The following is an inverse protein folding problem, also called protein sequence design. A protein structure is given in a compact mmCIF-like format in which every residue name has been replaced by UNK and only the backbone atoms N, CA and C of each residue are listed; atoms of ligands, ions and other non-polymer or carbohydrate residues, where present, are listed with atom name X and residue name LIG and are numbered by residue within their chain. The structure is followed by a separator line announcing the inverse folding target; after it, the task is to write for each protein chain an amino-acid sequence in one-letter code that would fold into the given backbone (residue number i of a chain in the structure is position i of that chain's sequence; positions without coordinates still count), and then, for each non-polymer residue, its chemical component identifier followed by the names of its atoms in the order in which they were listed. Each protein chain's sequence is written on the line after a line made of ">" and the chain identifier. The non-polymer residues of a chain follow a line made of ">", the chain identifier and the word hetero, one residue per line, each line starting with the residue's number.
data_IF_220063602593
#
_entry.id   IF_220063602593
#
_cell.length_a   1.000
_cell.length_b   1.000
_cell.length_c   1.000
_cell.angle_alpha   90.00
_cell.angle_beta   90.00
_cell.angle_gamma   90.00
#
_symmetry.space_group_name_H-M   'P 1'
#
loop_
_entity.id
_entity.type
_entity.pdbx_description
1 polymer ?
#
# COMPACT_ATOMS: atom_id res chain seq x y z
N UNK A 1 -15.66 -8.30 16.35
CA UNK A 1 -16.12 -6.81 15.09
C UNK A 1 -15.98 -7.54 13.94
N UNK A 2 -17.00 -6.74 13.41
CA UNK A 2 -17.16 -6.91 11.78
C UNK A 2 -16.54 -5.74 11.41
N UNK A 3 -16.34 -6.16 10.06
CA UNK A 3 -15.57 -5.18 9.07
C UNK A 3 -16.62 -5.37 7.65
N UNK A 4 -17.10 -4.40 7.30
CA UNK A 4 -17.52 -3.99 5.82
C UNK A 4 -16.88 -4.00 4.98
N UNK A 5 -16.50 -3.95 3.68
CA UNK A 5 -15.98 -3.14 2.82
C UNK A 5 -16.86 -3.22 1.45
N UNK A 6 -17.19 -1.96 1.23
CA UNK A 6 -17.90 -2.24 -0.12
C UNK A 6 -17.11 -1.08 -1.27
N UNK A 7 -17.38 -1.58 -2.42
CA UNK A 7 -16.61 -0.12 -3.40
C UNK A 7 -17.00 -0.77 -4.67
N UNK A 8 -16.90 0.48 -5.58
CA UNK A 8 -17.15 0.38 -7.61
C UNK A 8 -15.34 0.55 -7.84
N UNK A 9 -15.55 0.09 -8.48
CA UNK A 9 -14.31 0.09 -9.98
C UNK A 9 -14.98 0.32 -11.42
N UNK A 10 -14.59 1.43 -11.82
CA UNK A 10 -13.86 1.72 -13.51
C UNK A 10 -12.89 1.02 -13.76
N UNK A 11 -12.59 0.28 -15.26
CA UNK A 11 -11.41 -0.33 -15.07
C UNK A 11 -11.85 -0.44 -16.80
N UNK A 12 -10.95 0.77 -17.33
CA UNK A 12 -10.87 0.59 -19.15
C UNK A 12 -9.25 0.53 -19.52
N UNK A 13 -9.11 -0.08 -20.77
CA UNK A 13 -8.04 -0.49 -21.53
C UNK A 13 -8.40 -0.24 -23.13
N UNK A 14 -7.10 0.48 -23.33
CA UNK A 14 -7.08 0.49 -24.94
C UNK A 14 -6.14 -0.49 -26.11
N UNK A 15 -6.59 -0.67 -26.55
CA UNK A 15 -5.35 -1.20 -28.00
C UNK A 15 -5.37 -0.56 -29.37
N UNK A 16 -4.75 -0.59 -30.30
CA UNK A 16 -4.33 -0.17 -31.30
C UNK A 16 -5.79 1.07 -31.71
N UNK A 17 -6.00 2.15 -30.35
CA UNK A 17 -6.93 3.41 -30.85
C UNK A 17 -8.18 2.76 -30.59
N UNK A 18 -8.23 1.43 -29.81
CA UNK A 18 -9.62 1.25 -29.48
C UNK A 18 -9.89 0.67 -28.13
N UNK A 19 -11.28 0.35 -27.65
CA UNK A 19 -11.21 0.24 -26.14
C UNK A 19 -11.31 -0.95 -26.25
N UNK A 20 -10.10 -1.78 -25.70
CA UNK A 20 -10.43 -3.23 -25.24
C UNK A 20 -11.02 -3.93 -24.18
N UNK A 21 -11.30 -3.04 -23.09
CA UNK A 21 -11.75 -3.15 -22.30
C UNK A 21 -12.83 -2.50 -21.20
N UNK A 22 -13.67 -2.45 -21.25
CA UNK A 22 -14.51 -1.68 -20.30
C UNK A 22 -15.32 -2.21 -19.32
N UNK A 23 -15.26 -2.23 -18.22
CA UNK A 23 -15.49 -3.48 -16.99
C UNK A 23 -16.11 -2.43 -15.80
N UNK A 24 -16.98 -2.42 -15.19
CA UNK A 24 -17.56 -1.53 -13.86
C UNK A 24 -17.69 -2.62 -13.21
N UNK A 25 -17.53 -2.82 -11.85
CA UNK A 25 -17.59 -3.70 -10.64
C UNK A 25 -18.43 -3.27 -9.52
N UNK A 26 -19.18 -4.13 -8.94
CA UNK A 26 -19.50 -3.45 -7.20
C UNK A 26 -19.12 -4.70 -6.68
N UNK A 27 -18.70 -4.24 -5.01
CA UNK A 27 -18.34 -5.43 -4.32
C UNK A 27 -18.72 -4.96 -3.18
N UNK A 28 -18.69 -5.96 -2.21
CA UNK A 28 -19.54 -5.92 -0.76
C UNK A 28 -18.79 -7.49 0.08
N UNK A 29 -18.10 -7.03 0.96
CA UNK A 29 -17.62 -7.93 1.70
C UNK A 29 -17.93 -7.84 3.23
N UNK A 30 -18.69 -8.68 4.37
CA UNK A 30 -18.65 -8.74 5.56
C UNK A 30 -17.36 -9.83 6.30
N UNK A 31 -16.81 -8.86 7.07
CA UNK A 31 -15.44 -10.11 7.94
C UNK A 31 -15.76 -9.88 9.35
N UNK A 32 -16.25 -10.94 10.02
CA UNK A 32 -16.25 -11.17 11.12
C UNK A 32 -15.43 -11.67 11.98
N UNK A 33 -14.79 -11.10 12.95
CA UNK A 33 -14.06 -11.32 14.10
C UNK A 33 -14.86 -11.71 15.32
N UNK A 34 -14.74 -12.86 15.92
CA UNK A 34 -15.68 -13.42 17.29
C UNK A 34 -13.91 -14.04 17.95
N UNK A 35 -14.41 -13.51 19.42
CA UNK A 35 -13.56 -13.86 20.41
C UNK A 35 -13.95 -14.76 21.22
N UNK A 36 -14.12 -15.96 21.81
CA UNK A 36 -14.86 -17.08 22.60
C UNK A 36 -14.07 -17.44 23.21
N UNK A 37 -14.26 -17.56 24.63
CA UNK A 37 -13.13 -18.44 25.92
C UNK A 37 -11.67 -18.45 25.32
N UNK A 38 -11.04 -16.88 25.30
CA UNK A 38 -10.14 -16.66 24.74
C UNK A 38 -9.63 -16.78 22.98
N UNK A 39 -10.43 -17.70 22.52
CA UNK A 39 -9.82 -18.26 21.31
C UNK A 39 -10.97 -17.51 20.14
N UNK A 40 -9.75 -17.07 18.53
CA UNK A 40 -10.33 -16.10 17.91
C UNK A 40 -10.88 -17.00 17.03
N UNK A 41 -11.78 -16.61 16.31
CA UNK A 41 -12.96 -17.17 14.99
C UNK A 41 -13.21 -16.03 14.21
N UNK A 42 -12.79 -16.56 12.43
CA UNK A 42 -13.02 -15.59 11.73
C UNK A 42 -13.70 -16.02 10.62
N UNK A 43 -14.75 -16.01 10.06
CA UNK A 43 -15.27 -15.75 8.81
C UNK A 43 -15.59 -14.79 8.10
N UNK A 44 -16.49 -14.69 6.86
CA UNK A 44 -16.60 -13.83 5.87
C UNK A 44 -17.76 -14.48 4.77
N UNK A 45 -18.40 -13.24 4.66
CA UNK A 45 -19.72 -13.41 3.53
C UNK A 45 -19.55 -12.38 2.59
N UNK A 46 -19.92 -12.11 1.09
CA UNK A 46 -20.39 -11.57 -0.02
C UNK A 46 -21.59 -11.46 -0.03
N UNK A 47 -22.78 -12.10 0.37
CA UNK A 47 -24.02 -12.10 0.63
C UNK A 47 -24.57 -11.21 1.72
N UNK A 48 -25.59 -10.19 1.96
CA UNK A 48 -26.34 -9.33 3.11
C UNK A 48 -27.40 -9.93 3.21
N UNK A 49 -27.97 -11.06 2.81
CA UNK A 49 -29.33 -11.63 3.70
C UNK A 49 -28.94 -12.42 4.60
N UNK A 50 -29.98 -12.22 5.78
CA UNK A 50 -30.03 -12.58 7.01
C UNK A 50 -29.48 -14.30 7.24
N UNK A 51 -29.77 -15.26 6.08
CA UNK A 51 -29.57 -16.38 6.33
C UNK A 51 -27.68 -16.96 6.07
N UNK A 52 -27.28 -16.06 5.19
CA UNK A 52 -25.96 -15.81 4.80
C UNK A 52 -24.67 -14.83 6.31
N UNK A 53 -26.24 -14.04 6.89
CA UNK A 53 -25.15 -13.44 7.88
C UNK A 53 -25.09 -14.31 8.99
N UNK A 54 -26.19 -14.85 9.37
CA UNK A 54 -26.41 -15.90 10.43
C UNK A 54 -25.47 -17.48 10.10
N UNK A 55 -24.97 -17.97 8.87
CA UNK A 55 -23.91 -18.96 8.86
C UNK A 55 -22.58 -18.48 8.83
N UNK A 56 -22.75 -16.91 8.56
CA UNK A 56 -21.20 -15.98 8.92
C UNK A 56 -20.94 -16.85 10.14
N UNK A 57 -22.13 -16.24 11.16
CA UNK A 57 -22.01 -15.79 12.35
C UNK A 57 -21.45 -17.37 13.27
N UNK A 58 -22.32 -18.49 12.73
CA UNK A 58 -21.60 -19.63 12.95
C UNK A 58 -20.57 -20.38 12.56
N UNK A 59 -20.28 -19.65 11.89
CA UNK A 59 -18.72 -20.56 10.80
C UNK A 59 -17.68 -19.57 11.80
N UNK A 60 -18.01 -18.38 11.90
CA UNK A 60 -16.39 -17.90 13.07
C UNK A 60 -17.12 -18.45 14.24
N UNK A 61 -17.72 -19.00 14.75
CA UNK A 61 -17.92 -20.18 16.24
C UNK A 61 -17.36 -21.19 15.83
N UNK A 62 -17.66 -21.86 14.73
CA UNK A 62 -17.13 -22.96 14.65
C UNK A 62 -15.58 -22.95 14.61
N UNK A 63 -14.85 -21.93 13.87
CA UNK A 63 -13.37 -21.78 13.63
C UNK A 63 -12.95 -21.34 14.91
N UNK A 64 -13.60 -20.46 15.96
CA UNK A 64 -13.13 -20.32 17.47
C UNK A 64 -12.65 -21.51 18.07
N UNK A 65 -13.85 -22.82 17.75
CA UNK A 65 -13.25 -23.68 18.79
C UNK A 65 -12.36 -24.64 18.42
N UNK A 66 -12.07 -24.37 17.26
CA UNK A 66 -10.60 -25.28 16.49
C UNK A 66 -9.49 -23.96 17.51
N UNK A 67 -9.94 -23.18 17.05
CA UNK A 67 -8.51 -21.97 17.44
C UNK A 67 -7.93 -22.42 18.72
N UNK A 68 -6.64 -22.15 19.18
CA UNK A 68 -5.94 -22.13 19.81
C UNK A 68 -6.05 -20.80 20.74
N UNK A 69 -5.85 -20.86 22.43
CA UNK A 69 -6.08 -19.95 23.04
C UNK A 69 -4.80 -18.62 22.40
N UNK A 70 -5.56 -17.58 22.70
CA UNK A 70 -4.67 -16.37 22.34
C UNK A 70 -5.03 -15.37 23.60
N UNK A 71 -4.06 -15.43 24.44
CA UNK A 71 -4.38 -14.64 26.05
C UNK A 71 -4.67 -13.35 25.68
N UNK A 72 -4.07 -12.50 24.69
CA UNK A 72 -3.71 -11.34 24.65
C UNK A 72 -4.77 -10.30 23.60
N UNK A 73 -5.57 -11.34 23.08
CA UNK A 73 -6.82 -10.73 22.06
C UNK A 73 -7.67 -10.64 22.45
N UNK A 74 -8.25 -9.27 22.12
CA UNK A 74 -9.22 -8.65 22.64
C UNK A 74 -10.30 -7.74 21.73
N UNK A 75 -11.19 -7.78 22.05
CA UNK A 75 -12.21 -6.49 20.75
C UNK A 75 -12.10 -5.41 21.75
N UNK A 76 -11.41 -4.12 20.60
CA UNK A 76 -11.13 -2.99 21.04
C UNK A 76 -12.07 -2.12 22.16
N UNK A 77 -11.64 -1.44 23.18
CA UNK A 77 -12.80 -0.94 23.97
C UNK A 77 -13.02 0.94 23.17
N UNK A 78 -12.91 1.12 22.01
CA UNK A 78 -12.32 2.47 21.74
C UNK A 78 -13.73 2.99 22.30
N UNK A 79 -14.00 4.19 22.97
CA UNK A 79 -15.40 4.95 23.29
C UNK A 79 -15.46 6.51 22.66
N UNK A 80 -14.17 6.58 21.77
CA UNK A 80 -13.88 7.86 21.42
C UNK A 80 -14.89 8.00 19.59
N UNK A 81 -15.29 9.16 19.25
CA UNK A 81 -16.20 9.41 18.23
C UNK A 81 -14.51 9.61 17.28
N UNK A 82 -14.46 8.47 16.63
CA UNK A 82 -13.53 8.72 15.21
C UNK A 82 -13.47 9.82 14.63
N UNK A 83 -12.82 10.37 14.05
CA UNK A 83 -12.33 11.09 13.13
C UNK A 83 -12.58 11.04 11.54
N UNK A 84 -13.13 11.67 10.84
CA UNK A 84 -13.06 11.13 9.15
C UNK A 84 -13.02 11.87 8.79
N UNK A 85 -12.27 12.17 7.49
CA UNK A 85 -11.55 13.13 6.12
C UNK A 85 -12.43 12.99 5.02
N UNK A 86 -13.47 12.68 4.72
CA UNK A 86 -13.86 11.95 3.12
C UNK A 86 -13.58 13.24 2.24
N UNK A 87 -14.07 14.00 2.70
CA UNK A 87 -13.52 15.39 1.63
C UNK A 87 -12.46 14.89 1.30
N UNK A 88 -11.21 15.10 1.91
CA UNK A 88 -9.81 14.54 1.31
C UNK A 88 -10.12 12.52 1.07
N UNK A 89 -10.19 12.18 1.31
CA UNK A 89 -10.20 10.52 1.12
C UNK A 89 -11.05 10.06 -0.02
N UNK A 90 -12.25 10.55 -0.30
CA UNK A 90 -13.24 10.52 -1.31
C UNK A 90 -13.20 12.11 -1.60
N UNK A 91 -12.84 12.75 -2.58
CA UNK A 91 -13.36 14.02 -3.68
C UNK A 91 -14.03 13.59 -4.31
N UNK A 92 -15.60 14.43 -4.12
CA UNK A 92 -16.44 14.18 -5.43
C UNK A 92 -15.14 14.49 -6.77
N UNK A 93 -15.68 13.69 -7.90
CA UNK A 93 -15.23 14.06 -9.06
C UNK A 93 -16.50 14.51 -10.17
N UNK A 94 -16.57 14.97 -10.79
CA UNK A 94 -17.22 15.49 -12.16
C UNK A 94 -16.82 14.87 -13.50
N UNK A 95 -16.13 13.85 -13.49
CA UNK A 95 -15.63 13.50 -14.89
C UNK A 95 -16.32 12.47 -15.39
N UNK A 96 -16.96 12.53 -16.49
CA UNK A 96 -18.05 11.61 -17.31
C UNK A 96 -16.66 10.66 -17.68
N UNK A 97 -17.47 9.49 -18.02
CA UNK A 97 -17.09 7.93 -18.48
C UNK A 97 -16.65 8.11 -19.77
N UNK A 98 -16.98 9.54 -20.49
CA UNK A 98 -16.92 9.57 -21.87
C UNK A 98 -15.06 10.22 -21.65
N UNK A 99 -15.09 11.01 -20.88
CA UNK A 99 -13.93 11.81 -20.64
C UNK A 99 -12.95 10.50 -20.21
N UNK A 100 -12.55 10.00 -19.63
CA UNK A 100 -12.19 8.60 -18.76
C UNK A 100 -11.62 7.60 -19.87
N UNK A 101 -12.59 7.79 -21.08
CA UNK A 101 -12.50 6.78 -22.43
C UNK A 101 -11.21 7.29 -23.03
N UNK A 102 -11.97 8.51 -23.39
CA UNK A 102 -10.97 9.74 -24.19
C UNK A 102 -9.49 9.41 -23.58
N UNK A 103 -9.46 9.56 -22.42
CA UNK A 103 -8.00 9.50 -21.78
C UNK A 103 -7.50 8.58 -21.93
N UNK A 104 -8.22 7.16 -21.96
CA UNK A 104 -6.92 5.72 -21.87
C UNK A 104 -6.66 5.31 -23.50
N UNK A 105 -7.70 6.26 -24.60
CA UNK A 105 -7.27 6.25 -25.88
C UNK A 105 -6.08 6.89 -26.07
N UNK A 106 -6.31 8.43 -25.83
CA UNK A 106 -5.27 9.63 -25.66
C UNK A 106 -3.72 8.87 -25.17
N UNK A 107 -4.06 8.10 -23.93
CA UNK A 107 -2.75 7.31 -23.06
C UNK A 107 -2.52 6.60 -24.28
N UNK A 108 -2.69 5.10 -24.51
CA UNK A 108 -2.26 4.58 -25.54
C UNK A 108 -1.81 4.86 -27.19
N UNK A 109 -2.86 5.75 -27.42
CA UNK A 109 -2.38 6.35 -29.03
C UNK A 109 -1.55 7.38 -28.75
N UNK A 110 -0.69 8.41 -27.92
CA UNK A 110 0.10 9.21 -27.45
C UNK A 110 1.49 7.85 -27.42
N UNK A 111 1.73 7.06 -26.61
CA UNK A 111 2.48 6.09 -26.30
C UNK A 111 2.94 5.36 -27.80
N UNK A 112 1.75 4.76 -28.71
CA UNK A 112 2.67 4.02 -29.63
C UNK A 112 2.90 5.29 -30.46
N UNK A 113 2.12 6.17 -30.39
CA UNK A 113 2.94 7.05 -31.88
C UNK A 113 4.64 7.61 -31.36
N UNK A 114 5.14 6.96 -30.22
CA UNK A 114 6.23 7.86 -29.98
C UNK A 114 7.21 7.03 -30.98
N UNK A 115 8.21 7.44 -30.96
CA UNK A 115 9.90 6.62 -31.71
C UNK A 115 10.18 5.48 -31.31
N UNK A 116 10.42 4.52 -32.05
CA UNK A 116 10.74 3.51 -31.48
C UNK A 116 10.03 2.24 -31.13
N UNK A 117 8.59 3.19 -30.77
CA UNK A 117 7.63 2.10 -29.88
C UNK A 117 6.84 1.15 -30.96
N UNK A 118 7.17 0.10 -30.86
CA UNK A 118 6.42 -1.19 -31.47
C UNK A 118 5.04 -1.22 -30.83
N UNK A 119 4.45 -1.42 -29.87
CA UNK A 119 3.51 -1.33 -28.99
C UNK A 119 3.49 -1.23 -27.57
N UNK A 120 2.14 -0.71 -27.04
CA UNK A 120 1.76 -0.66 -26.02
C UNK A 120 1.05 -1.93 -25.53
N UNK A 121 1.68 -3.03 -24.72
CA UNK A 121 1.28 -4.13 -24.09
C UNK A 121 0.42 -4.15 -23.31
N UNK A 122 0.32 -3.30 -22.46
CA UNK A 122 -0.43 -2.88 -21.33
C UNK A 122 -0.52 -1.56 -20.57
N UNK A 123 -1.81 -1.10 -20.77
CA UNK A 123 -2.05 0.02 -20.48
C UNK A 123 -3.36 -0.06 -19.57
N UNK A 124 -3.98 0.59 -18.53
CA UNK A 124 -5.19 1.12 -17.89
C UNK A 124 -5.31 2.41 -17.53
N UNK A 125 -6.22 2.53 -17.24
CA UNK A 125 -7.27 3.65 -16.41
C UNK A 125 -8.20 3.05 -15.66
N UNK A 126 -7.80 3.19 -13.92
CA UNK A 126 -9.03 2.85 -12.97
C UNK A 126 -9.16 3.92 -12.59
N UNK A 127 -10.70 3.78 -12.00
CA UNK A 127 -11.09 4.67 -11.22
C UNK A 127 -12.33 3.64 -9.92
N UNK A 128 -11.30 3.83 -8.52
CA UNK A 128 -11.83 3.15 -7.76
C UNK A 128 -12.55 3.63 -6.85
N UNK A 129 -13.73 3.49 -5.67
CA UNK A 129 -13.83 4.14 -4.66
C UNK A 129 -14.12 2.97 -3.93
N UNK A 130 -14.15 3.30 -2.41
CA UNK A 130 -14.64 2.86 -1.47
C UNK A 130 -15.19 3.08 -0.14
N UNK A 131 -15.87 2.21 0.53
CA UNK A 131 -16.17 2.50 2.04
C UNK A 131 -15.57 1.54 2.57
N UNK A 132 -15.30 1.38 3.88
CA UNK A 132 -14.90 0.74 4.97
C UNK A 132 -16.00 1.39 6.30
N UNK A 133 -16.48 0.08 6.75
CA UNK A 133 -17.17 0.63 8.05
C UNK A 133 -16.26 -0.62 9.55
N UNK A 134 -16.42 -0.13 10.32
CA UNK A 134 -16.01 -1.22 11.21
C UNK A 134 -17.00 -1.23 12.46
N UNK A 135 -17.53 -1.99 13.25
CA UNK A 135 -18.08 -2.45 14.13
C UNK A 135 -17.88 -3.25 15.03
N UNK A 136 -17.51 -3.11 16.62
CA UNK A 136 -17.34 -3.75 17.53
C UNK A 136 -18.84 -3.95 18.36
N UNK A 137 -18.53 -5.38 19.83
CA UNK A 137 -19.64 -5.65 20.21
C UNK A 137 -19.66 -4.34 21.58
N UNK A 138 -18.28 -3.76 21.46
CA UNK A 138 -18.25 -2.65 22.63
C UNK A 138 -18.52 -1.29 22.03
N UNK A 139 -19.64 -1.21 20.80
CA UNK A 139 -19.93 0.21 20.72
C UNK A 139 -19.63 0.79 19.39
N UNK A 140 -18.14 0.83 19.30
CA UNK A 140 -17.36 1.10 18.22
C UNK A 140 -18.40 0.97 16.71
N UNK A 141 -18.29 2.42 16.23
CA UNK A 141 -19.15 2.59 14.62
C UNK A 141 -18.10 3.44 14.40
N UNK A 142 -17.35 2.57 12.97
CA UNK A 142 -16.60 3.89 12.28
C UNK A 142 -16.61 3.34 11.08
N UNK A 143 -16.63 3.98 10.39
CA UNK A 143 -16.62 4.56 8.78
C UNK A 143 -15.58 5.74 7.88
N UNK A 144 -15.35 5.09 6.97
CA UNK A 144 -14.35 6.09 5.89
C UNK A 144 -14.61 5.48 4.46
N UNK A 145 -14.03 5.96 3.36
CA UNK A 145 -14.50 6.53 2.15
C UNK A 145 -13.10 6.65 1.64
N UNK A 146 -12.63 6.10 0.42
CA UNK A 146 -11.83 6.63 -0.22
C UNK A 146 -11.81 6.77 -1.54
N UNK A 147 -10.93 7.10 -2.38
CA UNK A 147 -11.32 6.99 -4.07
C UNK A 147 -9.66 7.40 -4.43
N UNK A 148 -9.55 6.20 -5.49
CA UNK A 148 -8.21 6.38 -6.09
C UNK A 148 -8.37 5.91 -7.52
N UNK A 149 -7.89 7.13 -8.15
CA UNK A 149 -8.12 7.05 -9.81
C UNK A 149 -6.30 6.21 -10.13
N UNK A 150 -6.21 5.65 -11.16
CA UNK A 150 -4.75 5.10 -11.60
C UNK A 150 -4.60 5.38 -12.97
N UNK A 151 -3.78 5.64 -13.48
CA UNK A 151 -3.57 5.00 -15.05
C UNK A 151 -1.96 4.49 -14.97
N UNK A 152 -1.65 3.81 -15.73
CA UNK A 152 -0.33 3.12 -16.19
C UNK A 152 -0.23 3.14 -17.79
N UNK A 153 0.97 2.82 -18.10
CA UNK A 153 1.41 2.32 -19.40
C UNK A 153 2.39 1.71 -19.76
N UNK A 154 2.74 0.62 -20.02
CA UNK A 154 4.22 0.26 -20.76
C UNK A 154 4.56 0.42 -22.15
N UNK A 155 5.54 0.72 -22.58
CA UNK A 155 6.19 0.73 -24.13
C UNK A 155 7.05 -0.57 -24.33
N UNK A 156 6.50 -1.42 -25.23
CA UNK A 156 7.99 -2.12 -25.99
C UNK A 156 8.31 -1.29 -27.24
N UNK A 157 9.88 -1.05 -26.85
CA UNK A 157 10.65 -0.58 -28.23
C UNK A 157 11.61 -1.25 -28.69
N UNK A 158 11.55 -1.05 -30.14
CA UNK A 158 12.47 -1.93 -30.74
C UNK A 158 13.17 -1.39 -31.92
N UNK A 159 15.41 -1.35 -31.79
CA UNK A 159 15.79 -0.95 -32.88
C UNK A 159 16.68 -2.05 -32.97
N UNK A 160 16.27 -2.50 -34.45
CA UNK A 160 17.04 -3.72 -35.25
C UNK A 160 16.77 -4.88 -34.18
N UNK A 161 17.50 -5.77 -33.94
CA UNK A 161 17.78 -6.97 -32.66
C UNK A 161 17.49 -6.45 -31.76
N UNK A 162 17.49 -5.52 -30.89
CA UNK A 162 17.35 -5.01 -29.73
C UNK A 162 16.17 -4.53 -29.48
N UNK A 163 15.37 -4.88 -27.96
CA UNK A 163 14.19 -4.27 -27.66
C UNK A 163 14.08 -4.19 -26.25
N UNK A 164 13.35 -3.10 -25.67
CA UNK A 164 13.22 -3.13 -24.37
C UNK A 164 11.72 -3.12 -24.17
N UNK A 165 11.47 -3.31 -22.41
CA UNK A 165 10.18 -3.04 -22.59
C UNK A 165 10.40 -2.43 -20.59
N UNK A 166 9.36 -1.81 -20.67
CA UNK A 166 9.52 -0.88 -19.42
C UNK A 166 7.65 0.33 -18.91
N UNK A 167 7.57 0.17 -18.03
CA UNK A 167 6.10 0.87 -17.49
C UNK A 167 6.18 1.67 -16.28
N UNK A 168 5.33 2.39 -15.95
CA UNK A 168 5.02 4.27 -15.47
C UNK A 168 3.66 3.99 -15.13
N UNK A 169 3.63 3.64 -13.66
CA UNK A 169 2.11 4.48 -12.98
C UNK A 169 1.76 6.05 -12.24
N UNK A 170 0.60 6.00 -12.38
CA UNK A 170 0.37 7.49 -11.67
C UNK A 170 -0.90 7.00 -10.76
N UNK A 171 -0.88 7.63 -9.59
CA UNK A 171 -2.14 7.71 -8.75
C UNK A 171 -2.50 8.97 -8.38
N UNK A 172 -3.81 9.31 -8.63
CA UNK A 172 -4.38 10.60 -7.76
C UNK A 172 -5.85 10.16 -7.12
N UNK A 173 -6.21 11.24 -6.25
CA UNK A 173 -7.53 11.24 -5.84
C UNK A 173 -8.44 11.66 -6.35
N UNK A 174 -8.15 12.47 -7.64
CA UNK A 174 -8.74 13.22 -8.30
C UNK A 174 -8.81 12.91 -9.70
N UNK A 175 -9.87 12.37 -11.05
CA UNK A 175 -8.79 12.16 -12.04
C UNK A 175 -8.12 13.35 -12.41
N UNK A 176 -8.80 14.54 -12.90
CA UNK A 176 -8.01 15.11 -13.88
C UNK A 176 -6.62 15.62 -12.92
N UNK A 177 -5.94 15.13 -11.85
CA UNK A 177 -4.56 15.18 -11.36
C UNK A 177 -3.50 14.05 -12.38
N UNK A 178 -3.90 13.09 -13.21
CA UNK A 178 -3.54 12.46 -13.66
C UNK A 178 -3.31 13.22 -15.01
N UNK A 179 -2.41 13.02 -15.62
CA UNK A 179 -1.51 13.52 -16.54
C UNK A 179 -0.89 12.73 -17.58
N UNK A 180 -2.17 12.32 -18.59
CA UNK A 180 -1.15 11.37 -19.81
C UNK A 180 0.30 12.02 -20.73
N UNK A 181 0.39 13.27 -20.88
CA UNK A 181 1.70 13.37 -21.49
C UNK A 181 2.43 13.24 -21.03
N UNK A 182 2.68 13.89 -19.73
CA UNK A 182 3.91 13.81 -18.27
C UNK A 182 4.12 12.21 -18.32
N UNK A 183 2.99 11.24 -18.06
CA UNK A 183 3.50 9.90 -18.08
C UNK A 183 3.88 9.26 -19.16
N UNK A 184 3.07 9.12 -20.69
CA UNK A 184 3.63 9.16 -22.13
C UNK A 184 5.34 9.40 -21.92
N UNK A 185 5.36 10.58 -21.68
CA UNK A 185 6.39 11.18 -22.12
C UNK A 185 8.23 10.37 -21.37
N UNK A 186 7.53 10.09 -19.95
CA UNK A 186 8.28 9.34 -18.85
C UNK A 186 8.41 7.94 -19.03
N UNK A 187 7.32 7.62 -19.46
CA UNK A 187 7.80 5.83 -19.99
C UNK A 187 8.53 5.67 -21.40
N UNK A 188 8.40 6.63 -22.29
CA UNK A 188 9.07 6.52 -23.49
C UNK A 188 10.36 6.74 -23.08
N UNK A 189 10.67 7.73 -22.55
CA UNK A 189 12.31 8.25 -21.82
C UNK A 189 12.87 6.87 -21.08
N UNK A 190 12.68 6.53 -20.13
CA UNK A 190 12.81 5.40 -19.04
C UNK A 190 13.13 4.13 -20.36
N UNK A 191 12.08 4.13 -21.48
CA UNK A 191 12.07 2.45 -22.23
C UNK A 191 13.10 2.79 -22.97
N UNK A 192 13.41 3.77 -23.64
CA UNK A 192 14.63 4.24 -24.19
C UNK A 192 15.87 4.04 -23.88
N UNK A 193 15.71 4.16 -22.36
CA UNK A 193 17.41 4.10 -21.59
C UNK A 193 18.02 3.12 -21.13
N UNK A 194 17.03 2.24 -20.87
CA UNK A 194 17.83 0.78 -21.09
C UNK A 194 17.65 0.04 -22.38
N UNK A 195 17.04 0.51 -23.42
CA UNK A 195 17.17 -0.15 -24.52
C UNK A 195 18.87 -0.74 -25.41
N UNK A 196 20.02 -0.23 -24.90
CA UNK A 196 21.16 -0.55 -25.02
C UNK A 196 21.68 -0.49 -24.14
N UNK A 197 21.31 -0.74 -22.60
CA UNK A 197 21.71 -1.37 -21.53
C UNK A 197 22.87 -2.30 -21.65
N UNK A 198 24.11 -1.84 -20.58
CA UNK A 198 25.16 -2.95 -20.65
C UNK A 198 25.34 -2.93 -19.35
N UNK A 199 25.90 -4.47 -18.30
CA UNK A 199 25.82 -4.55 -17.18
C UNK A 199 27.44 -3.38 -17.32
N UNK A 200 27.37 -2.57 -15.72
CA UNK A 200 28.31 -2.46 -15.11
C UNK A 200 29.88 -3.18 -14.76
N UNK A 201 30.99 -2.22 -14.52
CA UNK A 201 32.00 -3.56 -13.82
C UNK A 201 31.77 -3.68 -12.70
N UNK A 202 32.07 -4.92 -11.78
CA UNK A 202 32.08 -5.42 -10.45
C UNK A 202 33.31 -4.99 -9.80
N UNK A 203 33.15 -3.47 -8.98
CA UNK A 203 33.70 -2.83 -7.87
C UNK A 203 32.43 -2.03 -7.22
N UNK A 204 33.69 -1.15 -6.18
CA UNK A 204 32.58 -0.66 -4.71
C UNK A 204 32.20 0.72 -5.86
N UNK A 205 31.00 1.02 -5.65
CA UNK A 205 30.12 2.09 -5.93
C UNK A 205 29.66 3.11 -4.55
N UNK A 206 29.53 4.34 -4.75
CA UNK A 206 28.73 5.16 -4.06
C UNK A 206 27.26 4.96 -4.85
N UNK A 207 26.48 4.49 -3.95
CA UNK A 207 25.05 4.34 -4.60
C UNK A 207 23.87 5.25 -4.16
N UNK A 208 23.31 5.56 -5.43
CA UNK A 208 22.25 6.64 -4.98
C UNK A 208 20.71 6.09 -5.08
N UNK A 209 20.13 6.06 -4.55
CA UNK A 209 18.59 5.71 -4.78
C UNK A 209 17.30 6.68 -5.13
N UNK A 210 16.82 6.71 -6.38
CA UNK A 210 15.91 7.45 -6.38
C UNK A 210 14.77 7.54 -5.71
N UNK A 211 13.93 8.46 -5.71
CA UNK A 211 12.65 8.18 -4.41
C UNK A 211 11.59 7.33 -4.83
N UNK A 212 11.27 6.19 -6.03
CA UNK A 212 10.99 5.22 -6.32
C UNK A 212 11.46 4.15 -5.70
N UNK A 213 12.75 3.88 -5.88
CA UNK A 213 13.66 2.49 -5.68
C UNK A 213 13.78 2.54 -4.05
N UNK A 214 13.75 3.59 -3.54
CA UNK A 214 13.90 4.24 -2.47
C UNK A 214 12.87 3.45 -1.63
N UNK A 215 11.95 3.77 -1.85
CA UNK A 215 10.15 3.38 -1.33
C UNK A 215 9.87 2.00 -1.39
N UNK A 216 10.09 1.51 -2.59
CA UNK A 216 10.66 -0.11 -2.70
C UNK A 216 11.42 -0.99 -1.60
N UNK A 217 12.42 -0.69 -1.46
CA UNK A 217 13.32 -0.95 -0.48
C UNK A 217 13.33 -1.09 0.63
N UNK A 218 12.90 0.31 1.30
CA UNK A 218 12.28 0.15 2.85
C UNK A 218 10.41 -0.41 3.09
N UNK A 219 9.94 -0.51 1.77
CA UNK A 219 8.58 -1.66 1.87
C UNK A 219 9.45 -3.05 2.17
N UNK A 220 9.97 -3.23 1.19
CA UNK A 220 10.32 -4.47 1.85
C UNK A 220 10.77 -4.93 2.87
N UNK A 221 11.71 -4.17 3.67
CA UNK A 221 11.99 -4.17 4.73
C UNK A 221 11.00 -3.76 6.15
N UNK A 222 9.63 -3.40 5.65
CA UNK A 222 9.11 -2.78 6.18
C UNK A 222 8.38 -3.98 7.30
N UNK A 223 8.40 -5.01 7.55
CA UNK A 223 8.22 -6.44 8.16
C UNK A 223 9.07 -6.49 9.23
N UNK A 224 10.43 -5.58 9.41
CA UNK A 224 11.15 -5.48 10.76
C UNK A 224 10.20 -4.62 11.53
N UNK A 225 9.96 -3.93 11.73
CA UNK A 225 9.15 -2.88 12.36
C UNK A 225 7.37 -3.55 12.71
N UNK A 226 7.41 -5.12 12.59
CA UNK A 226 6.17 -5.57 13.10
C UNK A 226 6.32 -6.16 14.59
N UNK A 227 5.67 -5.33 15.28
CA UNK A 227 5.56 -6.26 16.36
C UNK A 227 4.79 -7.72 16.77
N UNK A 228 3.57 -7.96 15.23
CA UNK A 228 3.06 -9.46 15.17
C UNK A 228 4.43 -10.22 14.63
N UNK A 229 5.06 -9.66 13.95
CA UNK A 229 6.07 -10.84 13.67
C UNK A 229 7.26 -11.11 14.87
N UNK A 230 7.60 -10.14 15.67
CA UNK A 230 8.51 -10.14 17.02
C UNK A 230 7.48 -10.92 17.70
N UNK A 231 6.25 -10.51 17.93
CA UNK A 231 5.43 -11.76 18.89
C UNK A 231 5.64 -13.09 18.61
N UNK A 232 5.80 -13.20 16.94
CA UNK A 232 5.53 -14.92 16.65
C UNK A 232 7.08 -15.07 16.93
N UNK A 233 7.84 -14.30 17.57
CA UNK A 233 9.54 -14.79 17.03
C UNK A 233 10.25 -14.86 15.95
N UNK A 234 10.06 -15.01 14.27
CA UNK A 234 10.36 -14.33 13.28
C UNK A 234 10.91 -12.94 13.05
N UNK A 235 10.91 -11.75 13.84
CA UNK A 235 11.42 -10.61 13.73
C UNK A 235 12.98 -10.71 14.14
N UNK A 236 13.90 -10.10 13.88
CA UNK A 236 15.48 -10.06 13.92
C UNK A 236 15.30 -9.24 14.98
N UNK A 237 13.96 -7.31 14.79
CA UNK A 237 14.17 -6.74 15.42
C UNK A 237 13.68 -6.82 17.04
N UNK A 238 12.98 -8.00 17.24
CA UNK A 238 12.30 -8.08 18.19
C UNK A 238 12.97 -7.56 19.41
N UNK A 239 14.12 -7.37 19.94
CA UNK A 239 14.52 -7.11 21.20
C UNK A 239 15.68 -5.81 20.96
N UNK A 240 15.67 -5.19 20.24
CA UNK A 240 16.63 -4.26 19.47
C UNK A 240 15.88 -2.37 19.81
N UNK A 241 14.67 -2.78 20.12
CA UNK A 241 14.42 -1.39 20.39
C UNK A 241 15.39 -0.65 21.08
N UNK A 242 15.77 0.80 20.75
CA UNK A 242 16.67 1.79 21.50
C UNK A 242 18.14 0.87 21.09
N UNK A 243 18.32 0.32 20.17
CA UNK A 243 19.44 -0.09 19.72
C UNK A 243 19.86 0.60 18.04
N UNK A 244 21.22 0.72 18.04
CA UNK A 244 21.55 1.00 17.03
C UNK A 244 21.61 0.34 16.19
N UNK A 245 20.84 1.09 14.70
CA UNK A 245 20.66 -0.66 13.29
C UNK A 245 20.89 0.46 11.82
N UNK A 246 20.76 1.43 12.44
CA UNK A 246 21.51 1.83 10.85
C UNK A 246 22.17 3.53 11.40
N UNK A 247 23.25 4.09 9.98
CA UNK A 247 23.47 5.64 10.43
C UNK A 247 22.77 7.06 10.77
N UNK A 248 23.33 7.69 12.09
CA UNK A 248 22.61 8.27 12.71
C UNK A 248 21.82 9.07 12.02
N UNK A 249 22.41 9.90 10.80
CA UNK A 249 21.47 10.50 9.76
C UNK A 249 20.28 10.16 8.97
N UNK A 250 19.63 8.99 9.37
CA UNK A 250 18.67 8.20 9.11
C UNK A 250 17.71 8.39 10.25
N UNK A 251 16.26 8.87 10.05
CA UNK A 251 15.32 8.86 10.64
C UNK A 251 14.08 8.56 9.63
N UNK A 252 13.24 7.34 10.04
CA UNK A 252 12.23 7.21 9.36
C UNK A 252 11.13 6.84 10.36
N UNK A 253 9.75 7.70 9.82
CA UNK A 253 8.42 7.73 10.89
C UNK A 253 7.66 6.75 9.90
N UNK A 254 6.71 6.14 10.34
CA UNK A 254 5.08 5.93 10.04
C UNK A 254 4.26 7.66 10.29
N UNK A 255 3.71 7.99 9.25
CA UNK A 255 3.10 9.46 9.30
C UNK A 255 1.79 8.86 8.38
N UNK A 256 0.71 8.61 9.04
CA UNK A 256 -0.88 8.40 8.73
C UNK A 256 -1.20 9.66 8.12
N UNK A 257 -0.97 10.87 8.89
CA UNK A 257 -0.95 12.58 8.80
C UNK A 257 -0.56 13.23 7.17
N UNK A 258 -0.08 12.21 6.47
CA UNK A 258 0.95 12.97 5.23
C UNK A 258 -0.76 13.24 4.18
N UNK A 259 -1.01 14.47 3.58
CA UNK A 259 -2.41 14.28 3.09
C UNK A 259 -1.65 14.30 1.44
N UNK A 260 -0.62 14.30 1.01
CA UNK A 260 -0.65 13.92 -0.20
C UNK A 260 0.05 12.46 -0.49
N UNK A 261 0.01 11.13 0.21
CA UNK A 261 -0.11 9.98 0.15
C UNK A 261 -1.43 9.22 0.09
N UNK A 262 -1.56 8.16 0.06
CA UNK A 262 -2.39 7.27 -0.13
C UNK A 262 -2.83 6.82 1.37
N UNK A 263 -1.94 6.38 2.09
CA UNK A 263 -1.51 6.23 3.42
C UNK A 263 -2.16 6.34 4.70
N UNK A 264 -2.35 8.12 4.26
CA UNK A 264 -3.58 8.97 5.36
C UNK A 264 -4.51 8.22 5.83
N UNK A 265 -4.76 8.26 7.19
CA UNK A 265 -5.80 7.65 7.94
C UNK A 265 -5.88 8.24 9.64
N UNK A 266 -7.28 8.02 10.19
CA UNK A 266 -7.10 8.68 11.17
C UNK A 266 -7.45 7.61 12.23
N UNK A 267 -7.50 6.29 12.02
CA UNK A 267 -7.86 5.33 13.11
C UNK A 267 -7.52 3.91 12.19
N UNK A 268 -7.04 3.15 12.88
CA UNK A 268 -6.77 1.55 12.57
C UNK A 268 -7.91 0.14 12.20
N UNK A 269 -7.80 -0.99 12.20
CA UNK A 269 -8.59 -1.56 11.82
C UNK A 269 -9.37 -1.75 13.46
N UNK A 270 -8.90 -1.31 14.72
CA UNK A 270 -9.37 -1.86 15.99
C UNK A 270 -10.20 -0.34 16.59
N UNK A 271 -10.13 1.00 15.49
CA UNK A 271 -10.58 1.79 16.03
C UNK A 271 -9.94 2.77 17.10
N UNK A 272 -8.70 2.28 16.75
CA UNK A 272 -7.34 3.40 17.86
C UNK A 272 -6.92 4.71 16.79
N UNK A 273 -6.98 5.15 17.45
CA UNK A 273 -6.51 6.48 16.46
C UNK A 273 -5.25 6.56 16.00
N UNK A 274 -4.77 7.19 15.06
CA UNK A 274 -3.56 7.00 14.46
C UNK A 274 -2.50 8.09 14.67
N UNK A 275 -1.44 8.37 15.00
CA UNK A 275 -0.60 9.33 14.69
C UNK A 275 1.27 8.83 14.43
N UNK A 276 1.81 10.26 14.46
CA UNK A 276 2.48 9.85 13.42
C UNK A 276 3.98 9.22 14.85
N UNK A 277 4.55 7.95 14.44
CA UNK A 277 5.43 7.37 14.80
C UNK A 277 6.88 7.00 14.69
N UNK A 278 8.09 7.41 15.11
CA UNK A 278 8.83 7.19 14.90
C UNK A 278 9.51 5.99 14.69
N UNK A 279 9.64 5.12 14.11
CA UNK A 279 10.29 3.65 13.49
C UNK A 279 12.03 3.49 13.92
N UNK A 280 12.62 4.66 13.20
CA UNK A 280 14.19 4.60 13.49
C UNK A 280 14.39 6.31 13.48
N UNK A 281 15.05 6.75 14.09
CA UNK A 281 15.37 7.78 15.10
C UNK A 281 17.16 8.08 15.17
N UNK A 282 17.42 8.84 14.11
CA UNK A 282 18.74 8.79 14.23
C UNK A 282 19.77 7.45 14.15
N UNK A 283 19.08 7.09 13.31
CA UNK A 283 19.60 5.24 13.04
C UNK A 283 19.63 4.59 14.15
N UNK A 284 19.10 4.73 15.24
CA UNK A 284 18.52 4.04 16.13
C UNK A 284 16.53 3.32 16.02
N UNK A 285 16.50 2.20 16.06
CA UNK A 285 15.67 1.42 16.44
C UNK A 285 13.88 2.56 17.51
N UNK A 286 13.60 3.24 17.10
CA UNK A 286 12.68 3.82 17.91
C UNK A 286 11.77 2.82 18.40
N UNK A 287 11.10 2.29 17.31
CA UNK A 287 9.90 1.79 17.95
C UNK A 287 9.74 0.49 17.07
N UNK A 288 8.65 -0.12 17.38
CA UNK A 288 7.86 -1.79 16.38
C UNK A 288 6.30 -1.02 16.68
N UNK A 289 5.65 -1.28 15.13
CA UNK A 289 4.13 -1.40 15.52
C UNK A 289 3.31 -1.99 16.35
N UNK A 290 2.30 -1.96 16.69
CA UNK A 290 1.24 -2.75 17.68
C UNK A 290 -0.36 -1.86 17.08
N UNK A 291 -0.80 -3.47 17.45
CA UNK A 291 -2.14 -3.29 18.02
C UNK A 291 -2.28 -3.91 19.26
N UNK A 292 -3.79 -3.82 19.84
CA UNK A 292 -3.93 -4.13 21.02
C UNK A 292 -3.61 -5.34 21.48
N UNK A 293 -3.51 -6.26 20.96
CA UNK A 293 -2.79 -7.75 21.27
C UNK A 293 -1.41 -8.12 21.22
N UNK A 294 -0.60 -7.59 20.36
CA UNK A 294 0.59 -6.77 20.83
C UNK A 294 0.90 -6.10 21.44
N UNK A 295 0.55 -5.19 21.60
CA UNK A 295 1.06 -4.65 22.77
C UNK A 295 0.79 -4.42 23.62
N UNK A 296 -0.01 -5.15 24.35
CA UNK A 296 -0.21 -6.34 25.79
C UNK A 296 0.56 -7.14 25.75
N UNK A 297 0.98 -8.00 24.66
CA UNK A 297 2.00 -8.92 24.82
C UNK A 297 3.02 -8.61 25.42
N UNK A 298 3.66 -6.86 24.64
CA UNK A 298 5.44 -6.30 25.05
C UNK A 298 4.96 -5.52 25.98
N UNK A 299 4.19 -5.62 26.77
CA UNK A 299 3.44 -4.68 27.97
C UNK A 299 3.83 -2.76 27.55
N UNK A 300 3.19 -2.52 26.57
CA UNK A 300 3.03 -1.23 25.83
C UNK A 300 2.09 -0.91 25.33
N UNK A 301 2.01 -0.06 24.61
CA UNK A 301 0.44 0.87 24.24
C UNK A 301 0.26 0.24 22.67
N UNK A 302 -0.62 -0.01 22.33
CA UNK A 302 -1.33 0.09 20.94
C UNK A 302 -0.28 1.27 20.33
N UNK A 303 -0.08 1.13 19.00
CA UNK A 303 0.49 2.63 17.89
C UNK A 303 -0.44 3.42 17.04
N UNK A 304 -1.75 2.34 17.02
CA UNK A 304 -2.69 2.45 15.42
C UNK A 304 -2.21 2.17 14.91
N UNK A 305 -1.82 1.03 14.65
CA UNK A 305 -1.25 0.16 13.74
C UNK A 305 -1.94 -1.44 12.94
N UNK A 306 -3.40 -1.01 13.74
CA UNK A 306 -4.20 -2.59 13.38
C UNK A 306 -4.31 -2.49 12.18
N UNK A 307 -4.47 -4.00 11.35
CA UNK A 307 -4.41 -4.38 10.30
C UNK A 307 -5.36 -5.15 10.05
N UNK A 308 -6.02 -5.06 9.41
CA UNK A 308 -7.35 -6.23 9.02
C UNK A 308 -7.94 -5.69 7.78
N UNK A 309 -8.04 -6.83 6.80
CA UNK A 309 -9.21 -6.70 5.98
C UNK A 309 -10.45 -7.67 6.18
N UNK A 310 -11.63 -7.94 5.75
CA UNK A 310 -12.76 -8.53 5.83
C UNK A 310 -12.37 -10.46 6.02
N UNK A 311 -11.55 -10.67 4.93
CA UNK A 311 -11.25 -12.22 5.09
C UNK A 311 -9.73 -12.50 5.68
N UNK A 312 -9.73 -11.64 6.19
CA UNK A 312 -7.65 -11.51 7.33
C UNK A 312 -7.59 -11.68 8.25
N UNK A 313 -6.72 -12.42 9.47
CA UNK A 313 -6.70 -12.13 10.70
C UNK A 313 -5.82 -10.64 11.07
N UNK A 314 -6.31 -10.66 12.09
CA UNK A 314 -5.81 -9.28 12.88
C UNK A 314 -4.28 -9.46 12.93
N UNK A 315 -3.72 -8.05 12.36
CA UNK A 315 -2.45 -7.86 11.88
C UNK A 315 -2.06 -6.98 12.27
N UNK A 316 -0.61 -5.79 11.86
CA UNK A 316 -0.47 -4.89 11.75
C UNK A 316 0.24 -4.61 10.67
N UNK A 317 0.21 -3.32 10.33
CA UNK A 317 0.70 -2.46 9.04
C UNK A 317 0.94 -1.18 9.14
N UNK A 318 1.80 -0.83 8.34
CA UNK A 318 2.32 0.54 8.37
C UNK A 318 1.02 1.43 7.84
N UNK A 319 1.19 2.76 7.71
CA UNK A 319 -0.08 3.21 6.71
C UNK A 319 0.64 4.00 5.97
N UNK A 320 2.54 5.50 6.25
CA UNK A 320 2.66 5.77 5.06
C UNK A 320 3.99 6.09 5.68
N UNK A 321 4.94 5.27 5.17
CA UNK A 321 6.68 5.24 5.43
C UNK A 321 7.40 7.16 5.08
N UNK A 322 7.38 7.80 5.61
CA UNK A 322 8.35 8.95 5.76
C UNK A 322 9.58 8.90 6.09
N UNK A 323 10.47 9.00 5.32
CA UNK A 323 12.03 8.93 5.05
C UNK A 323 12.67 10.51 5.50
N UNK A 324 12.80 10.63 6.24
CA UNK A 324 13.23 12.55 6.65
C UNK A 324 14.47 12.68 6.04
N UNK A 325 14.48 14.06 5.19
CA UNK A 325 15.10 14.59 4.05
C UNK A 325 16.45 15.08 4.97
N UNK A 326 17.48 14.88 4.49
CA UNK A 326 18.83 14.93 5.04
C UNK A 326 19.56 16.50 4.65
N UNK A 327 20.54 16.65 4.94
CA UNK A 327 20.85 18.37 4.77
C UNK A 327 21.24 18.51 3.28
N UNK A 328 21.75 17.37 2.75
CA UNK A 328 23.12 17.58 1.51
C UNK A 328 22.60 17.87 0.13
N UNK A 329 22.47 18.53 -0.68
CA UNK A 329 21.79 19.31 -1.58
C UNK A 329 21.88 17.83 -2.92
N UNK A 330 20.90 17.83 -3.71
CA UNK A 330 21.09 17.09 -4.85
C UNK A 330 22.65 17.24 -5.75
N UNK A 331 22.64 18.39 -6.02
CA UNK A 331 24.50 18.57 -6.53
C UNK A 331 25.46 17.79 -5.81
N UNK A 332 25.32 17.85 -4.87
CA UNK A 332 26.21 17.50 -3.21
C UNK A 332 26.10 15.72 -3.52
N UNK A 333 24.92 15.39 -3.46
CA UNK A 333 25.19 14.02 -3.73
C UNK A 333 25.49 13.31 -4.92
N UNK A 334 24.99 13.99 -6.14
CA UNK A 334 25.54 13.59 -7.51
C UNK A 334 27.01 14.03 -7.69
N UNK A 335 27.18 14.61 -7.21
CA UNK A 335 28.81 14.93 -7.58
C UNK A 335 29.79 13.66 -7.69
N UNK A 336 31.00 13.81 -8.25
CA UNK A 336 31.45 12.72 -8.69
C UNK A 336 30.92 11.31 -9.24
N UNK A 337 31.73 10.39 -9.29
CA UNK A 337 31.05 8.93 -9.64
C UNK A 337 30.38 8.26 -8.96
N UNK A 338 29.51 8.07 -9.35
CA UNK A 338 28.06 6.89 -8.54
C UNK A 338 27.31 6.15 -9.23
N UNK A 339 26.48 5.02 -9.13
CA UNK A 339 25.68 4.33 -9.52
C UNK A 339 24.13 4.99 -9.30
N UNK A 340 23.62 5.44 -10.20
CA UNK A 340 21.92 5.81 -9.66
C UNK A 340 21.19 4.87 -9.66
N UNK A 341 20.47 3.97 -8.77
CA UNK A 341 19.42 3.02 -9.22
C UNK A 341 18.15 3.45 -9.36
N UNK A 342 17.49 3.33 -10.38
CA UNK A 342 16.58 3.95 -10.87
C UNK A 342 15.04 2.82 -11.27
N UNK A 343 15.52 1.41 -10.86
CA UNK A 343 14.33 0.43 -11.36
C UNK A 343 15.18 -0.92 -10.19
N UNK A 344 14.52 -1.38 -9.66
CA UNK A 344 14.37 -2.66 -8.75
C UNK A 344 13.67 -3.35 -9.27
N UNK A 345 13.93 -4.76 -9.51
CA UNK A 345 13.05 -5.66 -9.89
C UNK A 345 13.43 -7.01 -9.23
N UNK A 346 12.21 -8.05 -8.96
CA UNK A 346 12.32 -9.17 -8.06
C UNK A 346 12.73 -9.09 -6.12
N UNK A 347 12.24 -7.48 -5.87
CA UNK A 347 12.74 -7.66 -4.58
C UNK A 347 11.91 -8.25 -3.33
N UNK A 348 10.82 -8.96 -4.24
CA UNK A 348 9.61 -9.89 -3.20
C UNK A 348 10.25 -11.54 -3.43
N UNK A 349 10.62 -11.38 -4.50
CA UNK A 349 11.49 -12.98 -4.40
C UNK A 349 12.42 -13.38 -3.43
N UNK A 350 13.21 -12.58 -3.14
CA UNK A 350 14.42 -12.87 -2.48
C UNK A 350 14.26 -12.15 -0.73
N UNK A 351 13.25 -11.87 -0.40
CA UNK A 351 13.47 -11.24 0.97
C UNK A 351 13.40 -12.28 2.30
N UNK A 352 13.82 -13.19 3.00
CA UNK A 352 13.90 -13.90 4.31
C UNK A 352 13.69 -12.82 5.11
N UNK A 353 12.21 -13.13 5.93
CA UNK A 353 11.94 -12.32 6.95
C UNK A 353 12.81 -12.56 8.52
N UNK A 354 13.72 -14.17 8.38
CA UNK A 354 14.26 -14.30 9.34
C UNK A 354 15.83 -14.28 9.24
N UNK A 355 16.30 -13.30 8.48
CA UNK A 355 17.53 -13.21 7.99
C UNK A 355 18.07 -12.31 7.54
#
# INVERSE_FOLDING_TARGET
>A
DLIVDAGESLSLKARDGELEEYKVTSSQIFGLRVIKDGRVGTAYSEASDSDALDSMVEQALINASFARVEEFEKISNSDDTLATDNALLCPSDAVSIDEKIEFSLALESKLAGMDKVKNVPYNGVQDVTGQRQVFTSNGLNAQSKSRTCLSFAYALVEEGDVNAMEGLGQAARIFPSLDADTLVKQVHLNTLSILHGKPVPSKHYDVIFNAETQAEVFHVFASMFSGKSAKDGVNPMRDKVGEAIADPRLTILDNPSLTDGFGYALFDAEGTATDKLALVDQGSLASLIHNSATAAYFDTQSTGHASRGPKSTLGVGLHQLEIQAGTDSDSSLKAGTYLELVNLTGLHSGANPLS
#
